data_IF_059295143729
#
_entry.id   IF_059295143729
#
_cell.length_a   1.000
_cell.length_b   1.000
_cell.length_c   1.000
_cell.angle_alpha   90.00
_cell.angle_beta   90.00
_cell.angle_gamma   90.00
#
_symmetry.space_group_name_H-M   'P 1'
#
loop_
_entity.id
_entity.type
_entity.pdbx_description
1 polymer ?
#
# COMPACT_ATOMS: atom_id res chain seq x y z
N UNK A 1 10.20 -14.31 -0.81
CA UNK A 1 9.78 -13.50 -0.33
C UNK A 1 8.27 -13.42 -0.45
N UNK A 2 7.12 -13.12 0.32
CA UNK A 2 5.43 -12.68 0.10
C UNK A 2 6.00 -11.14 -0.70
N UNK A 3 5.59 -11.18 -1.78
CA UNK A 3 6.19 -10.03 -2.49
C UNK A 3 5.32 -9.63 -3.94
N UNK A 4 4.97 -8.68 -4.40
CA UNK A 4 4.34 -8.51 -5.31
C UNK A 4 5.21 -8.31 -6.94
N UNK A 5 4.38 -8.61 -7.72
CA UNK A 5 4.75 -9.46 -9.10
C UNK A 5 5.26 -7.79 -10.09
N UNK A 6 6.09 -7.42 -9.96
CA UNK A 6 6.62 -5.96 -10.81
C UNK A 6 6.24 -6.42 -11.94
N UNK A 7 4.92 -5.76 -12.71
CA UNK A 7 5.23 -6.06 -14.13
C UNK A 7 5.51 -4.11 -14.77
N UNK A 8 4.95 -4.15 -15.81
CA UNK A 8 4.68 -3.18 -16.43
C UNK A 8 3.20 -2.77 -16.76
N UNK A 9 2.60 -3.64 -16.65
CA UNK A 9 0.61 -3.02 -16.68
C UNK A 9 0.06 -2.03 -15.49
N UNK A 10 0.44 -1.90 -14.20
CA UNK A 10 -0.18 -1.09 -13.37
C UNK A 10 0.54 -0.25 -13.13
N UNK A 11 2.15 0.33 -13.55
CA UNK A 11 2.85 1.13 -13.43
C UNK A 11 2.75 1.33 -11.59
N UNK A 12 2.95 0.31 -10.97
CA UNK A 12 2.86 0.44 -9.57
C UNK A 12 4.14 -0.12 -8.53
N UNK A 13 4.92 -0.01 -9.19
CA UNK A 13 6.36 -0.49 -8.61
C UNK A 13 6.67 0.42 -7.50
N UNK A 14 6.47 2.01 -7.42
CA UNK A 14 6.73 3.10 -6.21
C UNK A 14 5.55 2.48 -4.99
N UNK A 15 4.25 2.23 -4.98
CA UNK A 15 3.42 1.30 -4.25
C UNK A 15 4.02 -0.06 -3.84
N UNK A 16 4.48 -0.85 -4.71
CA UNK A 16 4.63 -2.05 -4.31
C UNK A 16 6.07 -2.44 -3.50
N UNK A 17 6.69 -1.60 -3.87
CA UNK A 17 8.28 -1.43 -2.99
C UNK A 17 7.86 -0.41 -1.46
N UNK A 18 7.18 0.42 -1.40
CA UNK A 18 7.02 0.98 -0.13
C UNK A 18 5.94 -0.13 0.99
N UNK A 19 5.02 -0.63 0.06
CA UNK A 19 3.79 -1.76 0.83
C UNK A 19 4.53 -2.90 1.15
N UNK A 20 5.76 -3.40 0.34
CA UNK A 20 6.30 -4.33 0.91
C UNK A 20 7.63 -4.39 2.19
N UNK A 21 8.02 -2.89 2.19
CA UNK A 21 8.86 -2.52 3.71
C UNK A 21 7.75 -2.11 4.69
N UNK A 22 6.82 -1.75 4.06
CA UNK A 22 5.50 -1.46 5.58
C UNK A 22 5.07 -2.59 5.86
N UNK A 23 5.16 -3.32 5.05
CA UNK A 23 4.62 -4.98 5.25
C UNK A 23 5.72 -5.72 6.52
N UNK A 24 6.92 -5.73 6.18
CA UNK A 24 8.24 -6.75 6.39
C UNK A 24 8.46 -5.70 8.06
N UNK A 25 8.22 -4.67 8.07
CA UNK A 25 8.37 -3.84 9.28
C UNK A 25 6.95 -4.26 10.23
N UNK A 26 5.86 -3.85 9.64
CA UNK A 26 4.76 -4.52 10.19
C UNK A 26 4.81 -6.01 11.07
N UNK A 27 5.18 -6.76 10.25
CA UNK A 27 5.22 -8.07 10.78
C UNK A 27 5.98 -8.46 11.75
N UNK A 28 7.43 -7.27 12.25
CA UNK A 28 7.93 -7.38 12.96
C UNK A 28 7.32 -7.77 14.06
N UNK A 29 5.95 -6.37 14.51
CA UNK A 29 5.30 -6.34 15.91
C UNK A 29 4.60 -5.34 15.48
N UNK A 30 3.09 -6.54 14.70
CA UNK A 30 1.74 -5.86 14.48
C UNK A 30 1.29 -5.21 15.19
N UNK A 31 1.16 -5.42 16.82
CA UNK A 31 0.20 -4.27 18.07
C UNK A 31 1.30 -3.36 17.62
N UNK A 32 2.48 -2.94 17.72
CA UNK A 32 3.54 -1.69 17.53
C UNK A 32 3.02 -0.90 16.98
N UNK A 33 3.03 -1.82 15.54
CA UNK A 33 3.09 -0.93 14.57
C UNK A 33 1.96 -0.62 13.71
N UNK A 34 0.45 -1.16 14.36
CA UNK A 34 -1.21 -0.93 13.85
C UNK A 34 -0.83 0.56 14.82
N UNK A 35 -0.75 0.37 16.01
CA UNK A 35 -0.72 1.80 16.85
C UNK A 35 -0.30 2.89 15.88
N UNK A 36 1.21 2.57 16.09
CA UNK A 36 2.25 4.26 15.00
C UNK A 36 1.40 4.21 13.72
N UNK A 37 1.12 3.54 12.64
CA UNK A 37 1.03 3.73 11.40
C UNK A 37 -0.52 4.33 11.86
N UNK A 38 -1.42 4.18 12.77
CA UNK A 38 -2.88 4.57 12.77
C UNK A 38 -2.37 6.15 13.37
N UNK A 39 -1.59 6.50 14.01
CA UNK A 39 -1.44 7.98 14.89
C UNK A 39 -0.46 8.81 13.66
N UNK A 40 -0.13 8.05 12.65
CA UNK A 40 0.80 8.72 11.65
C UNK A 40 -0.46 9.81 10.11
N UNK A 41 -1.33 8.89 9.95
CA UNK A 41 -2.35 10.18 9.22
C UNK A 41 -3.34 8.43 8.90
N UNK A 42 -4.14 8.90 8.00
CA UNK A 42 -5.70 8.02 8.09
C UNK A 42 -5.26 6.94 6.87
N UNK A 43 -4.43 7.01 5.82
CA UNK A 43 -3.97 6.14 4.58
C UNK A 43 -3.11 5.26 5.56
N UNK A 44 -1.90 5.74 6.17
CA UNK A 44 -1.01 4.07 6.74
C UNK A 44 -2.27 3.67 8.30
N UNK A 45 -3.39 4.29 8.41
CA UNK A 45 -4.36 3.42 9.60
C UNK A 45 -5.07 2.33 8.30
N UNK A 46 -5.02 2.66 7.30
CA UNK A 46 -6.02 1.54 5.75
C UNK A 46 -5.04 0.74 5.55
N UNK A 47 -3.72 1.18 5.39
CA UNK A 47 -2.40 0.18 5.33
C UNK A 47 -2.58 -0.65 6.25
N UNK A 48 -2.45 -0.49 7.16
CA UNK A 48 -2.30 -1.19 8.87
C UNK A 48 -3.94 -2.53 9.09
N UNK A 49 -4.88 -1.96 8.75
CA UNK A 49 -6.30 -2.71 8.65
C UNK A 49 -5.84 -3.41 7.23
N UNK A 50 -5.27 -3.29 6.21
CA UNK A 50 -5.27 -4.23 5.41
C UNK A 50 -3.84 -5.45 5.49
N UNK A 51 -2.92 -4.79 6.15
CA UNK A 51 -2.21 -5.58 7.30
C UNK A 51 -2.85 -6.84 7.90
N UNK A 52 -3.37 -6.42 8.61
CA UNK A 52 -4.23 -7.30 9.30
C UNK A 52 -5.43 -8.25 8.11
N UNK A 53 -5.86 -8.20 7.59
CA UNK A 53 -6.61 -8.87 6.65
C UNK A 53 -5.68 -9.78 5.89
N UNK A 54 -4.57 -9.28 5.33
CA UNK A 54 -3.42 -10.45 4.75
C UNK A 54 -3.13 -11.51 5.81
N UNK A 55 -2.92 -11.74 6.94
CA UNK A 55 -2.78 -12.35 8.45
C UNK A 55 -3.91 -13.09 8.51
N UNK A 56 -4.72 -12.76 8.48
CA UNK A 56 -6.14 -13.41 8.25
C UNK A 56 -6.97 -14.34 6.99
N UNK A 57 -5.43 -13.59 5.88
CA UNK A 57 -5.83 -15.08 4.56
C UNK A 57 -7.29 -13.71 3.77
N UNK A 58 -7.79 -12.68 4.29
CA UNK A 58 -8.99 -12.26 4.01
C UNK A 58 -8.33 -11.40 2.69
N UNK A 59 -7.26 -10.53 2.57
CA UNK A 59 -7.25 -9.55 0.93
C UNK A 59 -5.24 -9.97 1.21
N UNK A 60 -5.03 -9.55 -0.23
CA UNK A 60 -3.62 -10.03 -1.05
C UNK A 60 -3.01 -8.41 -0.73
N UNK A 61 -1.62 -8.24 -0.94
CA UNK A 61 -1.08 -7.24 -0.77
C UNK A 61 -1.44 -6.12 -1.82
N UNK A 62 -2.10 -6.79 -3.42
CA UNK A 62 -2.85 -5.74 -4.34
C UNK A 62 -4.00 -5.43 -3.88
N UNK A 63 -4.13 -5.99 -3.19
CA UNK A 63 -5.93 -5.36 -2.83
C UNK A 63 -5.25 -3.93 -1.94
N UNK A 64 -4.51 -4.15 -1.00
CA UNK A 64 -4.20 -3.08 -0.29
C UNK A 64 -3.61 -2.24 -1.03
N UNK A 65 -2.79 -2.70 -1.76
CA UNK A 65 -2.44 -1.17 -3.06
C UNK A 65 -3.44 -0.52 -3.47
N UNK A 66 -4.11 -1.01 -4.36
CA UNK A 66 -5.45 -0.75 -4.96
C UNK A 66 -6.34 0.30 -4.20
N UNK A 67 -6.24 -0.45 -2.77
CA UNK A 67 -7.38 0.42 -1.41
C UNK A 67 -6.49 1.85 -1.17
N UNK A 68 -5.43 1.86 -1.27
CA UNK A 68 -4.15 3.06 -0.97
C UNK A 68 -4.52 3.88 -2.06
N UNK A 69 -3.74 3.45 -3.13
CA UNK A 69 -4.24 4.08 -4.30
C UNK A 69 -5.33 4.84 -4.53
N UNK A 70 -6.63 3.91 -4.90
CA UNK A 70 -7.75 5.20 -5.14
C UNK A 70 -8.36 5.66 -3.98
N UNK A 71 -7.74 5.71 -2.70
CA UNK A 71 -8.07 6.37 -1.32
C UNK A 71 -7.23 7.85 -2.02
N UNK A 72 -5.83 7.59 -2.18
CA UNK A 72 -4.93 8.95 -2.29
C UNK A 72 -5.12 9.58 -3.67
N UNK A 73 -5.95 9.31 -4.73
CA UNK A 73 -6.20 9.27 -6.07
C UNK A 73 -7.18 10.34 -5.55
N UNK A 74 -8.44 9.78 -4.90
CA UNK A 74 -9.83 10.23 -4.53
C UNK A 74 -9.47 11.79 -3.85
N UNK A 75 -8.77 11.53 -2.63
CA UNK A 75 -8.37 13.06 -1.74
C UNK A 75 -7.69 13.95 -2.29
N UNK A 76 -6.76 13.78 -3.50
CA UNK A 76 -5.78 14.45 -4.17
C UNK A 76 -5.70 14.38 -5.09
N UNK A 77 -7.01 13.63 -6.28
CA UNK A 77 -6.48 14.20 -7.75
C UNK A 77 -5.62 13.00 -8.37
N UNK A 78 -5.99 13.41 -9.77
CA UNK A 78 -4.95 12.18 -10.86
C UNK A 78 -3.75 13.49 -11.26
N UNK A 79 -3.84 14.30 -10.98
CA UNK A 79 -2.74 15.27 -10.76
C UNK A 79 -1.69 15.01 -9.98
N UNK A 80 -2.20 14.42 -8.82
CA UNK A 80 -1.09 14.21 -7.68
C UNK A 80 -1.08 12.66 -7.62
N UNK A 81 -1.84 12.13 -7.95
CA UNK A 81 -1.66 10.41 -8.05
C UNK A 81 -2.40 9.57 -9.18
N UNK A 82 -1.90 10.05 -10.19
CA UNK A 82 -2.38 9.21 -10.94
C UNK A 82 -2.34 7.74 -11.42
N UNK A 83 -3.43 7.00 -12.19
CA UNK A 83 -3.38 5.82 -12.56
C UNK A 83 -2.41 5.78 -13.65
N UNK A 84 -1.65 4.62 -14.06
CA UNK A 84 -1.07 4.03 -15.29
C UNK A 84 0.38 4.53 -15.33
N UNK A 85 0.89 5.26 -16.56
CA UNK A 85 2.29 5.14 -16.42
C UNK A 85 2.64 6.62 -16.25
N UNK A 86 1.61 8.00 -15.87
CA UNK A 86 2.20 9.08 -15.85
C UNK A 86 3.02 9.53 -14.27
N UNK A 87 3.66 10.23 -14.49
CA UNK A 87 4.66 10.41 -13.63
C UNK A 87 5.98 9.36 -13.76
N UNK A 88 5.69 8.60 -14.28
CA UNK A 88 7.17 7.44 -14.46
C UNK A 88 8.05 7.32 -15.56
N UNK A 89 9.41 7.18 -14.96
CA UNK A 89 10.01 7.29 -16.57
C UNK A 89 9.54 6.54 -17.40
N UNK A 90 9.93 6.83 -18.63
CA UNK A 90 10.08 6.02 -19.95
C UNK A 90 11.12 4.93 -20.22
#
# INVERSE_FOLDING_TARGET
PIGLIWDHENYSCAYDALLSILLDIWLYNPQKWTSNFKGCNKYLNTVAQGFKEITGKKKTIENVRNDLRNQLNTDFGNENFPYGPVGTSL
#
